data_IF_526188954356
#
_entry.id   IF_526188954356
#
_cell.length_a   1.000
_cell.length_b   1.000
_cell.length_c   1.000
_cell.angle_alpha   90.00
_cell.angle_beta   90.00
_cell.angle_gamma   90.00
#
_symmetry.space_group_name_H-M   'P 1'
#
loop_
_entity.id
_entity.type
_entity.pdbx_description
1 polymer ?
#
# COMPACT_ATOMS: atom_id res chain seq x y z
N UNK A 1 10.45 -8.71 -14.83
CA UNK A 1 9.41 -8.26 -13.71
C UNK A 1 9.20 -7.04 -13.45
N UNK A 2 10.43 -6.29 -13.30
CA UNK A 2 10.26 -4.28 -12.85
C UNK A 2 9.27 -3.64 -14.10
N UNK A 3 9.67 -4.34 -15.04
CA UNK A 3 8.61 -3.59 -16.14
C UNK A 3 7.16 -4.20 -16.23
N UNK A 4 6.98 -5.31 -15.89
CA UNK A 4 5.62 -5.68 -15.51
C UNK A 4 4.68 -5.32 -14.34
N UNK A 5 5.93 -4.80 -13.16
CA UNK A 5 5.00 -4.02 -12.19
C UNK A 5 4.84 -2.37 -12.58
N UNK A 6 5.89 -1.86 -12.97
CA UNK A 6 5.38 -0.91 -13.99
C UNK A 6 4.60 -0.78 -14.71
N UNK A 7 4.26 -1.01 -15.71
CA UNK A 7 2.86 -1.60 -16.43
C UNK A 7 2.00 -1.66 -15.61
N UNK A 8 1.85 -2.52 -14.68
CA UNK A 8 0.83 -2.51 -13.68
C UNK A 8 0.21 -1.31 -12.99
N UNK A 9 1.47 -0.87 -12.48
CA UNK A 9 1.02 0.65 -12.13
C UNK A 9 0.54 1.69 -12.87
N UNK A 10 1.18 1.70 -14.13
CA UNK A 10 0.89 2.55 -14.64
C UNK A 10 -1.14 2.38 -15.40
N UNK A 11 -0.88 1.13 -15.86
CA UNK A 11 -2.77 0.47 -15.79
C UNK A 11 -3.45 0.83 -14.57
N UNK A 12 -2.81 1.30 -13.52
CA UNK A 12 -3.71 1.50 -12.17
C UNK A 12 -3.66 2.89 -11.95
N UNK A 13 -2.85 3.70 -12.35
CA UNK A 13 -2.71 5.25 -12.26
C UNK A 13 -1.91 5.37 -13.61
N UNK A 14 -2.87 5.95 -14.76
CA UNK A 14 -2.10 6.20 -15.70
C UNK A 14 -1.86 7.77 -15.88
N UNK A 15 -1.15 8.23 -14.60
CA UNK A 15 -1.15 9.94 -14.50
C UNK A 15 0.46 9.87 -13.85
N UNK A 16 0.89 8.71 -13.30
CA UNK A 16 2.07 8.61 -12.35
C UNK A 16 3.02 8.23 -13.55
N UNK A 17 3.73 9.62 -13.97
CA UNK A 17 4.67 9.70 -14.99
C UNK A 17 5.69 9.51 -14.10
N UNK A 18 7.49 8.79 -15.23
CA UNK A 18 8.37 9.29 -14.28
C UNK A 18 8.48 8.49 -12.93
N UNK A 19 8.43 7.40 -12.78
CA UNK A 19 8.49 6.58 -11.58
C UNK A 19 9.74 5.57 -11.07
N UNK A 20 10.40 5.86 -10.22
CA UNK A 20 11.27 4.46 -9.41
C UNK A 20 10.39 3.48 -8.82
N UNK A 21 11.13 1.95 -8.81
CA UNK A 21 10.08 1.34 -7.96
C UNK A 21 10.99 0.47 -7.16
N UNK A 22 11.02 -0.02 -6.22
CA UNK A 22 11.55 -0.93 -4.97
C UNK A 22 10.16 -2.16 -4.47
N UNK A 23 10.64 -3.31 -4.70
CA UNK A 23 10.44 -4.32 -4.24
C UNK A 23 11.21 -5.06 -3.98
N UNK A 24 10.40 -5.84 -2.86
CA UNK A 24 10.55 -7.50 -2.43
C UNK A 24 10.31 -8.68 -3.09
N UNK A 25 10.90 -9.51 -3.58
CA UNK A 25 10.38 -10.78 -4.07
C UNK A 25 9.90 -11.60 -2.89
N UNK A 26 9.98 -11.33 -1.71
CA UNK A 26 8.98 -11.74 -0.69
C UNK A 26 7.45 -11.80 -0.61
N UNK A 27 6.65 -12.65 -0.09
CA UNK A 27 5.41 -12.66 -0.22
C UNK A 27 5.10 -12.25 1.67
N UNK A 28 3.90 -11.75 1.29
CA UNK A 28 4.00 -11.17 3.11
C UNK A 28 2.57 -11.78 3.22
N UNK A 29 1.91 -12.28 4.33
CA UNK A 29 1.28 -13.04 4.33
C UNK A 29 -0.02 -11.63 4.85
N UNK A 30 -0.89 -11.96 4.45
CA UNK A 30 -2.37 -10.90 4.51
C UNK A 30 -3.04 -11.02 6.35
N UNK A 31 -2.90 -11.94 6.68
CA UNK A 31 -3.07 -12.35 8.13
C UNK A 31 -2.35 -11.21 9.02
N UNK A 32 -1.25 -11.02 8.66
CA UNK A 32 0.11 -11.14 9.75
C UNK A 32 -0.31 -9.38 9.76
N UNK A 33 -0.54 -9.08 8.03
CA UNK A 33 -0.79 -7.65 8.08
C UNK A 33 -2.18 -7.04 8.43
N UNK A 34 -3.17 -8.05 8.40
CA UNK A 34 -4.85 -7.72 9.35
C UNK A 34 -4.06 -6.90 10.83
N UNK A 35 -3.23 -8.44 11.50
CA UNK A 35 -2.96 -7.87 13.00
C UNK A 35 -2.24 -6.92 12.95
N UNK A 36 -1.23 -6.73 11.86
CA UNK A 36 -0.13 -5.72 12.22
C UNK A 36 -0.90 -4.14 11.86
N UNK A 37 -2.14 -4.04 10.84
CA UNK A 37 -2.91 -2.92 11.05
C UNK A 37 -4.03 -2.43 12.04
N UNK A 38 -4.46 -3.58 12.70
CA UNK A 38 -4.82 -3.76 14.02
C UNK A 38 -4.70 -3.13 15.26
N UNK A 39 -3.01 -3.30 15.23
CA UNK A 39 -1.98 -2.78 16.17
C UNK A 39 -1.73 -1.33 16.19
N UNK A 40 -1.39 -1.28 14.72
CA UNK A 40 -1.01 0.60 13.98
C UNK A 40 -2.34 1.04 14.73
N UNK A 41 -3.49 0.82 14.37
CA UNK A 41 -5.08 2.14 13.97
C UNK A 41 -5.13 1.97 15.61
N UNK A 42 -5.18 0.87 16.76
CA UNK A 42 -4.92 1.22 17.82
C UNK A 42 -4.03 2.11 18.89
N UNK A 43 -2.86 2.48 18.04
CA UNK A 43 -1.51 3.10 18.73
C UNK A 43 -1.88 4.26 17.78
N UNK A 44 -2.48 4.60 16.96
CA UNK A 44 -2.47 6.14 16.33
C UNK A 44 -3.16 6.54 17.11
N UNK A 45 -1.98 7.69 17.52
CA UNK A 45 -2.56 9.16 18.34
C UNK A 45 -3.31 10.43 17.48
N UNK A 46 -3.05 10.30 16.52
CA UNK A 46 -3.67 11.53 15.61
C UNK A 46 -5.12 10.95 14.84
N UNK A 47 -6.12 11.91 14.38
CA UNK A 47 -7.38 11.48 13.88
C UNK A 47 -6.74 10.79 12.18
N UNK A 48 -5.87 11.55 11.57
CA UNK A 48 -5.97 11.08 10.38
C UNK A 48 -5.30 9.69 10.06
N UNK A 49 -3.90 9.79 11.21
CA UNK A 49 -3.45 8.61 11.01
C UNK A 49 -4.36 7.51 11.17
N UNK A 50 -5.36 7.20 12.14
CA UNK A 50 -5.72 6.68 12.75
C UNK A 50 -7.20 6.30 11.54
N UNK A 51 -7.80 7.28 10.78
CA UNK A 51 -8.47 6.93 9.43
C UNK A 51 -7.42 5.97 8.43
N UNK A 52 -6.08 6.92 8.70
CA UNK A 52 -5.51 5.83 7.25
C UNK A 52 -4.97 4.56 7.47
N UNK A 53 -4.82 4.00 8.58
CA UNK A 53 -4.69 2.62 8.94
C UNK A 53 -5.99 1.89 9.44
N UNK A 54 -6.84 2.44 8.91
CA UNK A 54 -8.20 1.76 9.74
C UNK A 54 -8.54 1.51 7.87
N UNK A 55 -8.67 2.79 6.88
CA UNK A 55 -8.95 2.04 5.56
C UNK A 55 -7.85 1.30 5.10
N UNK A 56 -6.41 1.35 5.54
CA UNK A 56 -5.96 0.22 4.68
C UNK A 56 -6.15 -1.36 5.72
N UNK A 57 -6.35 -0.79 6.87
CA UNK A 57 -7.14 -2.22 7.54
C UNK A 57 -8.59 -2.82 6.59
N UNK A 58 -9.06 -2.06 6.32
CA UNK A 58 -10.21 -2.73 5.72
C UNK A 58 -10.06 -3.13 4.20
N UNK A 59 -8.90 -2.68 3.51
CA UNK A 59 -8.76 -3.41 2.43
C UNK A 59 -7.65 -4.21 2.65
N UNK A 60 -6.98 -4.60 3.41
CA UNK A 60 -6.95 -6.20 3.54
C UNK A 60 -7.69 -7.11 3.99
N UNK A 61 -8.96 -6.91 4.78
CA UNK A 61 -10.08 -7.25 4.98
C UNK A 61 -10.67 -7.87 4.05
N UNK A 62 -10.97 -6.92 2.82
CA UNK A 62 -11.62 -6.85 1.44
C UNK A 62 -11.02 -8.01 0.91
N UNK A 63 -9.80 -8.22 0.50
CA UNK A 63 -8.30 -8.83 -0.40
C UNK A 63 -8.56 -10.26 0.39
N UNK A 64 -9.12 -10.31 2.03
CA UNK A 64 -9.21 -11.62 2.24
C UNK A 64 -10.49 -12.44 2.26
N UNK A 65 -11.55 -11.74 1.75
CA UNK A 65 -12.36 -12.06 1.64
C UNK A 65 -12.20 -12.68 -0.34
N UNK A 66 -11.49 -12.29 -0.71
CA UNK A 66 -11.12 -12.99 -2.01
C UNK A 66 -10.58 -14.45 -1.53
N UNK A 67 -10.24 -14.70 -0.55
CA UNK A 67 -9.23 -15.70 -0.37
C UNK A 67 -7.95 -15.92 -0.73
N UNK A 68 -7.90 -14.58 -0.96
CA UNK A 68 -6.32 -14.14 -1.04
C UNK A 68 -5.11 -14.51 0.23
N UNK A 69 -4.11 -15.18 0.27
CA UNK A 69 -3.36 -15.67 1.52
C UNK A 69 -2.08 -14.48 1.21
N UNK A 70 -1.66 -14.07 0.15
CA UNK A 70 -0.50 -13.54 0.24
C UNK A 70 -0.38 -12.32 -0.70
N UNK A 71 0.40 -11.42 -0.43
CA UNK A 71 0.29 -10.33 -1.25
C UNK A 71 1.86 -9.67 -1.09
N UNK A 72 1.96 -8.55 -1.94
CA UNK A 72 3.36 -8.28 -2.23
C UNK A 72 3.19 -6.65 -2.16
N UNK A 73 4.49 -6.09 -1.37
CA UNK A 73 4.60 -4.71 -1.92
C UNK A 73 5.36 -3.84 -2.96
N UNK A 74 5.19 -3.11 -3.06
CA UNK A 74 5.86 -1.77 -3.73
C UNK A 74 5.96 -0.63 -3.72
N UNK A 75 7.43 -0.27 -3.41
CA UNK A 75 7.28 1.05 -2.93
C UNK A 75 7.45 1.50 -4.07
N UNK A 76 6.49 3.01 -4.82
CA UNK A 76 7.13 3.86 -6.02
C UNK A 76 7.09 5.38 -5.38
N UNK A 77 8.11 6.01 -5.96
CA UNK A 77 9.01 7.19 -5.94
C UNK A 77 8.75 7.87 -7.10
N UNK A 78 8.40 9.42 -6.42
CA UNK A 78 8.42 9.89 -7.75
C UNK A 78 8.69 11.32 -7.09
N UNK A 79 8.94 12.27 -7.47
CA UNK A 79 9.85 13.83 -6.82
C UNK A 79 9.74 13.10 -5.60
N UNK A 80 9.14 13.99 -4.57
CA UNK A 80 9.30 13.74 -3.13
C UNK A 80 8.94 12.95 -2.43
N UNK A 81 7.48 12.42 -3.36
CA UNK A 81 6.31 11.54 -2.71
C UNK A 81 7.18 9.75 -2.45
N UNK A 82 6.83 8.99 -1.60
CA UNK A 82 6.68 7.66 -1.56
C UNK A 82 5.49 7.26 -1.45
N UNK A 83 5.22 6.20 -2.20
CA UNK A 83 3.55 5.26 -2.30
C UNK A 83 3.81 3.85 -2.21
N UNK A 84 2.81 3.72 -1.39
CA UNK A 84 3.33 1.99 -1.35
C UNK A 84 1.70 1.55 -1.95
N UNK A 85 2.19 0.17 -3.06
CA UNK A 85 1.38 -0.49 -3.35
C UNK A 85 1.09 -1.61 -3.09
N UNK A 86 0.05 -2.23 -2.90
CA UNK A 86 -0.19 -3.86 -2.07
C UNK A 86 -0.55 -4.38 -3.46
N UNK A 87 0.09 -5.32 -3.98
CA UNK A 87 0.05 -6.55 -5.63
C UNK A 87 -0.42 -7.33 -4.61
N UNK A 88 -1.24 -8.38 -5.92
CA UNK A 88 -1.72 -9.56 -6.04
C UNK A 88 0.27 -10.24 -5.55
N UNK A 89 0.43 -11.34 -5.16
CA UNK A 89 1.81 -12.03 -5.02
C UNK A 89 2.43 -12.40 -6.53
N UNK A 90 1.59 -12.29 -7.26
CA UNK A 90 2.32 -12.76 -8.94
C UNK A 90 2.28 -11.26 -9.57
N UNK A 91 2.45 -10.79 -9.03
CA UNK A 91 1.74 -9.08 -9.34
C UNK A 91 1.16 -9.08 -10.72
N UNK A 92 -0.18 -9.40 -10.59
CA UNK A 92 -1.09 -9.33 -11.84
C UNK A 92 -2.00 -8.45 -11.54
N UNK A 93 -2.04 -7.93 -10.38
CA UNK A 93 -3.33 -6.81 -9.92
C UNK A 93 -2.76 -6.20 -8.79
N UNK A 94 -2.58 -4.61 -8.76
CA UNK A 94 -2.52 -3.86 -7.74
C UNK A 94 -4.42 -3.72 -7.21
N UNK A 95 -4.17 -3.80 -5.41
CA UNK A 95 -5.40 -3.87 -4.94
C UNK A 95 -5.74 -2.79 -4.43
N UNK A 96 -4.88 -1.88 -3.77
CA UNK A 96 -4.79 -0.70 -3.10
C UNK A 96 -3.38 0.15 -2.69
N UNK A 97 -3.23 1.62 -3.09
CA UNK A 97 -1.88 2.16 -2.87
C UNK A 97 -2.28 2.83 -1.25
N UNK A 98 -0.89 3.31 -0.74
CA UNK A 98 -1.72 4.60 -0.16
C UNK A 98 -0.15 5.24 -0.16
N UNK A 99 -0.55 6.39 0.57
CA UNK A 99 1.04 7.63 1.14
C UNK A 99 0.77 7.26 2.52
N UNK A 100 2.14 6.99 3.35
CA UNK A 100 1.95 8.16 4.53
C UNK A 100 2.37 9.32 4.74
N UNK A 101 1.76 10.10 5.40
CA UNK A 101 1.80 11.44 5.82
C UNK A 101 2.95 11.76 6.08
N UNK A 102 3.68 12.62 5.56
CA UNK A 102 5.26 13.32 6.39
C UNK A 102 4.69 14.15 7.12
N UNK A 103 5.53 14.36 8.08
CA UNK A 103 4.96 15.42 9.31
C UNK A 103 4.48 16.55 8.98
N UNK A 104 4.97 17.30 7.61
CA UNK A 104 4.44 18.68 7.46
C UNK A 104 2.92 18.62 6.85
N UNK A 105 2.46 17.66 6.77
CA UNK A 105 0.42 17.33 6.46
C UNK A 105 -0.14 17.35 7.72
N UNK A 106 0.56 17.35 9.34
CA UNK A 106 -0.02 17.19 10.19
C UNK A 106 -0.64 18.97 10.90
N UNK A 107 0.40 19.46 10.41
CA UNK A 107 -0.07 21.04 10.82
C UNK A 107 -0.99 22.08 10.29
N UNK A 108 -1.49 21.54 8.99
CA UNK A 108 -2.84 22.64 8.72
C UNK A 108 -4.28 21.94 9.01
N UNK A 109 -4.40 21.63 10.10
CA UNK A 109 -5.84 21.73 10.68
C UNK A 109 -6.09 22.63 12.26
#
# INVERSE_FOLDING_TARGET
>A
MKELIKHKIKEYDPQLNEFEISYSNHDLILDDLVSLYKGRNKMAKSESIKELTSNILNNFLLIKNESIEYVKFVVVRYDITSRLFVFAADYSKVFFDFTFPTENNLESN
#
